data_IF_181346632336
#
_entry.id   IF_181346632336
#
_cell.length_a   1.000
_cell.length_b   1.000
_cell.length_c   1.000
_cell.angle_alpha   90.00
_cell.angle_beta   90.00
_cell.angle_gamma   90.00
#
_symmetry.space_group_name_H-M   'P 1'
#
loop_
_entity.id
_entity.type
_entity.pdbx_description
1 polymer ?
#
# COMPACT_ATOMS: atom_id res chain seq x y z
N UNK A 1 27.26 -29.54 -8.28
CA UNK A 1 26.16 -29.23 -7.41
C UNK A 1 24.73 -28.91 -8.25
N UNK A 2 23.51 -29.59 -7.73
CA UNK A 2 22.34 -29.41 -8.26
C UNK A 2 21.74 -28.47 -7.91
N UNK A 3 21.78 -27.49 -8.45
CA UNK A 3 21.21 -26.48 -8.23
C UNK A 3 19.17 -26.12 -8.82
N UNK A 4 18.85 -27.37 -8.73
CA UNK A 4 17.21 -27.00 -9.39
C UNK A 4 16.87 -26.37 -8.07
N UNK A 5 17.16 -27.02 -6.79
CA UNK A 5 16.09 -26.70 -5.76
C UNK A 5 16.57 -25.47 -5.54
N UNK A 6 17.17 -24.88 -5.83
CA UNK A 6 17.67 -23.36 -5.41
C UNK A 6 17.13 -22.22 -6.47
N UNK A 7 17.15 -23.01 -7.40
CA UNK A 7 16.87 -22.00 -8.39
C UNK A 7 15.30 -22.09 -8.20
N UNK A 8 14.76 -23.40 -7.92
CA UNK A 8 13.13 -23.02 -7.60
C UNK A 8 13.06 -22.28 -6.41
N UNK A 9 13.72 -22.67 -5.18
CA UNK A 9 13.15 -21.57 -4.31
C UNK A 9 13.75 -20.05 -4.69
N UNK A 10 14.43 -19.96 -5.10
CA UNK A 10 14.85 -17.84 -5.41
C UNK A 10 13.76 -18.00 -6.65
N UNK A 11 13.30 -18.86 -6.90
CA UNK A 11 11.47 -18.09 -8.22
C UNK A 11 10.50 -17.99 -7.77
N UNK A 12 10.51 -19.18 -6.27
CA UNK A 12 8.97 -18.65 -5.51
C UNK A 12 9.39 -17.45 -4.60
N UNK A 13 10.60 -17.29 -4.38
CA UNK A 13 10.79 -15.84 -3.30
C UNK A 13 10.71 -14.69 -3.75
N UNK A 14 10.90 -14.45 -4.80
CA UNK A 14 10.16 -13.44 -6.27
C UNK A 14 8.97 -13.21 -6.23
N UNK A 15 8.18 -14.29 -6.91
CA UNK A 15 6.98 -14.58 -6.97
C UNK A 15 6.38 -14.03 -6.03
N UNK A 16 6.73 -14.40 -4.14
CA UNK A 16 5.78 -13.88 -3.08
C UNK A 16 6.17 -12.40 -3.03
N UNK A 17 7.88 -12.19 -3.45
CA UNK A 17 7.99 -10.53 -3.59
C UNK A 17 6.94 -9.56 -4.45
N UNK A 18 6.95 -10.26 -5.19
CA UNK A 18 6.24 -9.69 -6.76
C UNK A 18 4.32 -9.44 -5.90
N UNK A 19 4.18 -10.37 -5.18
CA UNK A 19 2.42 -11.08 -5.04
C UNK A 19 2.63 -10.18 -3.75
N UNK A 20 3.13 -9.38 -2.46
CA UNK A 20 3.61 -9.22 -1.46
C UNK A 20 3.12 -7.36 -1.72
N UNK A 21 4.25 -7.19 -2.66
CA UNK A 21 4.19 -5.86 -3.79
C UNK A 21 3.01 -5.03 -4.19
N UNK A 22 2.29 -6.05 -4.90
CA UNK A 22 1.12 -5.82 -5.29
C UNK A 22 -0.14 -5.70 -4.05
N UNK A 23 -0.14 -6.68 -3.68
CA UNK A 23 -0.57 -6.29 -1.91
C UNK A 23 -0.94 -5.21 -1.52
N UNK A 24 0.41 -4.64 -1.58
CA UNK A 24 0.71 -3.46 -0.56
C UNK A 24 0.36 -2.17 -1.39
N UNK A 25 0.53 -2.06 -2.99
CA UNK A 25 -0.22 -1.34 -3.85
C UNK A 25 -1.80 -1.52 -3.85
N UNK A 26 -2.54 -2.20 -3.92
CA UNK A 26 -4.00 -2.57 -3.80
C UNK A 26 -4.41 -1.89 -1.86
N UNK A 27 -4.04 -2.29 -1.18
CA UNK A 27 -3.86 -1.68 -0.04
C UNK A 27 -4.09 0.08 -0.05
N UNK A 28 -3.11 0.22 -0.44
CA UNK A 28 -2.84 1.83 -0.48
C UNK A 28 -3.69 2.45 -1.26
N UNK A 29 -3.93 2.32 -2.27
CA UNK A 29 -5.01 2.08 -2.93
C UNK A 29 -6.59 2.80 -2.68
N UNK A 30 -6.83 1.06 -1.86
CA UNK A 30 -8.28 1.52 -0.72
C UNK A 30 -7.88 2.14 0.55
N UNK A 31 -7.06 2.33 0.72
CA UNK A 31 -7.34 3.33 2.06
C UNK A 31 -7.14 4.93 1.24
N UNK A 32 -6.24 5.42 0.18
CA UNK A 32 -6.73 6.53 -0.35
C UNK A 32 -8.28 6.80 -0.63
N UNK A 33 -8.93 5.38 -1.36
CA UNK A 33 -10.10 5.80 -1.62
C UNK A 33 -11.22 5.82 -0.50
N UNK A 34 -10.91 5.21 0.34
CA UNK A 34 -11.15 5.66 2.37
C UNK A 34 -11.07 7.01 2.70
N UNK A 35 -10.09 7.65 2.37
CA UNK A 35 -9.83 8.82 3.03
C UNK A 35 -10.40 9.64 2.51
N UNK A 36 -10.78 9.95 1.20
CA UNK A 36 -11.38 10.28 -0.40
C UNK A 36 -12.90 10.50 -0.10
N UNK A 37 -13.66 9.72 0.72
CA UNK A 37 -15.37 9.68 0.55
C UNK A 37 -15.59 10.11 1.94
N UNK A 38 -14.92 10.66 2.86
CA UNK A 38 -15.88 11.18 4.18
C UNK A 38 -14.77 12.67 4.92
N UNK A 39 -15.74 12.63 6.09
CA UNK A 39 -14.81 13.42 7.32
C UNK A 39 -13.40 13.18 7.48
N UNK A 40 -12.95 14.28 7.29
CA UNK A 40 -11.52 13.67 6.64
C UNK A 40 -10.31 13.28 8.32
N UNK A 41 -10.64 13.81 9.43
CA UNK A 41 -10.19 13.34 10.97
C UNK A 41 -10.71 12.02 11.26
N UNK A 42 -12.41 11.67 11.07
CA UNK A 42 -12.78 10.04 11.35
C UNK A 42 -12.28 9.22 10.13
N UNK A 43 -11.86 9.38 8.89
CA UNK A 43 -11.54 8.24 8.33
C UNK A 43 -10.10 8.53 8.02
N UNK A 44 -9.04 9.10 8.43
CA UNK A 44 -7.61 9.08 8.99
C UNK A 44 -7.47 8.22 10.08
N UNK A 45 -8.43 7.70 11.34
CA UNK A 45 -8.38 7.56 12.68
C UNK A 45 -8.89 5.81 12.05
N UNK A 46 -9.70 5.77 11.51
CA UNK A 46 -9.61 4.41 11.09
C UNK A 46 -9.28 3.57 9.80
N UNK A 47 -8.69 4.43 9.30
CA UNK A 47 -7.74 3.72 7.93
C UNK A 47 -6.73 3.05 8.67
N UNK A 48 -5.75 4.09 9.67
CA UNK A 48 -4.63 3.52 10.64
C UNK A 48 -5.15 1.93 11.51
N UNK A 49 -6.04 1.96 11.99
CA UNK A 49 -6.33 0.99 12.97
C UNK A 49 -7.12 0.02 12.19
N UNK A 50 -7.39 -0.11 10.86
CA UNK A 50 -7.54 -0.82 9.86
C UNK A 50 -6.06 -1.33 9.45
N UNK A 51 -5.25 -0.55 9.09
CA UNK A 51 -3.89 -1.26 8.35
C UNK A 51 -3.05 -1.43 9.54
N UNK A 52 -2.54 -0.98 10.26
CA UNK A 52 -1.95 -1.16 11.37
C UNK A 52 -0.82 0.33 11.34
N UNK A 53 -1.08 1.26 9.92
CA UNK A 53 -0.41 2.43 9.99
C UNK A 53 0.04 3.65 10.77
N UNK A 54 0.42 4.05 11.12
CA UNK A 54 0.71 5.62 11.74
C UNK A 54 -0.23 6.19 10.72
N UNK A 55 -0.66 7.07 11.89
CA UNK A 55 -1.60 8.30 11.43
C UNK A 55 -0.52 8.82 10.66
N UNK A 56 0.64 9.19 10.97
CA UNK A 56 1.68 10.17 10.04
C UNK A 56 1.49 9.43 8.59
N UNK A 57 1.74 8.19 8.84
CA UNK A 57 2.02 7.67 7.29
C UNK A 57 0.75 7.53 6.33
N UNK A 58 -0.36 7.69 7.20
CA UNK A 58 -2.10 7.46 6.74
C UNK A 58 -1.83 9.05 6.28
N UNK A 59 -1.53 10.24 7.02
CA UNK A 59 -1.24 11.69 6.48
C UNK A 59 -0.43 11.85 5.27
N UNK A 60 0.60 11.32 5.48
CA UNK A 60 1.53 11.51 4.07
C UNK A 60 1.04 10.84 2.79
N UNK A 61 0.08 10.04 2.71
CA UNK A 61 -0.26 9.13 1.93
C UNK A 61 -1.50 9.98 1.30
N UNK A 62 -2.49 10.49 2.15
CA UNK A 62 -3.29 11.48 1.76
C UNK A 62 -2.67 12.75 0.96
N UNK A 63 -1.73 13.17 1.58
CA UNK A 63 -0.75 14.07 0.97
C UNK A 63 -0.68 14.34 -0.56
N UNK A 64 0.15 13.20 -0.67
CA UNK A 64 0.40 12.36 -1.64
C UNK A 64 -0.31 12.54 -3.26
N UNK A 65 -1.51 11.58 -2.80
CA UNK A 65 -2.87 11.28 -3.19
C UNK A 65 -3.51 13.03 -3.80
N UNK A 66 -3.75 13.87 -2.95
CA UNK A 66 -4.55 14.84 -3.23
C UNK A 66 -3.28 15.82 -4.77
N UNK A 67 -1.96 15.63 -4.22
CA UNK A 67 -1.09 16.30 -5.15
C UNK A 67 -1.16 15.72 -6.60
N UNK A 68 -0.88 14.47 -5.96
CA UNK A 68 -1.34 13.90 -7.81
C UNK A 68 -2.70 13.88 -8.71
N UNK A 69 -3.76 14.02 -7.65
CA UNK A 69 -4.67 14.52 -8.18
C UNK A 69 -4.65 15.97 -8.71
N UNK A 70 -4.23 16.74 -8.35
CA UNK A 70 -4.20 18.15 -8.14
C UNK A 70 -3.17 18.53 -9.69
N UNK A 71 -1.95 17.97 -9.64
CA UNK A 71 -0.81 17.56 -10.96
C UNK A 71 -1.28 16.81 -12.73
N UNK A 72 -2.81 16.85 -12.77
CA UNK A 72 -3.15 16.26 -13.88
C UNK A 72 -4.08 17.63 -14.61
N UNK A 73 -4.75 18.43 -14.01
CA UNK A 73 -5.10 19.91 -14.16
C UNK A 73 -4.58 20.80 -15.43
#
# INVERSE_FOLDING_TARGET
>A
MDTARLELSAQRYREAEQALEAAREDLQAEAVAALQQGEERGNQATVARITGWTREYVRRLKKKADENSTGQA
#
